data_IF_838886883581
#
_entry.id   IF_838886883581
#
_cell.length_a   1.000
_cell.length_b   1.000
_cell.length_c   1.000
_cell.angle_alpha   90.00
_cell.angle_beta   90.00
_cell.angle_gamma   90.00
#
_symmetry.space_group_name_H-M   'P 1'
#
loop_
_entity.id
_entity.type
_entity.pdbx_description
1 polymer ?
#
# COMPACT_ATOMS: atom_id res chain seq x y z
N UNK A 1 17.33 18.32 34.48
CA UNK A 1 17.03 17.01 34.04
C UNK A 1 15.68 16.27 33.89
N UNK A 2 15.37 16.60 32.36
CA UNK A 2 13.86 16.28 31.51
C UNK A 2 13.45 14.76 31.74
N UNK A 3 13.53 13.93 32.46
CA UNK A 3 13.13 12.13 32.15
C UNK A 3 12.35 12.15 31.11
N UNK A 4 13.03 11.96 30.19
CA UNK A 4 12.20 11.03 28.79
C UNK A 4 11.78 10.00 29.23
N UNK A 5 10.48 9.62 29.35
CA UNK A 5 9.36 8.34 29.50
C UNK A 5 10.13 7.45 28.07
N UNK A 6 10.10 6.21 28.60
CA UNK A 6 10.32 5.31 27.45
C UNK A 6 9.12 5.53 26.85
N UNK A 7 9.69 5.73 24.87
CA UNK A 7 8.59 5.73 23.97
C UNK A 7 8.34 4.08 23.80
N UNK A 8 6.93 4.34 24.08
CA UNK A 8 6.67 2.90 23.87
C UNK A 8 6.07 2.32 22.53
N UNK A 9 6.55 1.02 22.05
CA UNK A 9 6.89 0.70 20.99
C UNK A 9 5.26 0.55 19.88
N UNK A 10 5.29 1.06 18.69
CA UNK A 10 3.94 1.28 18.30
C UNK A 10 3.51 -0.23 18.21
N UNK A 11 1.92 -0.21 18.17
CA UNK A 11 1.59 -1.83 18.36
C UNK A 11 0.66 -1.86 17.13
N UNK A 12 0.17 -3.43 16.65
CA UNK A 12 -0.52 -3.53 15.52
C UNK A 12 -1.80 -3.14 15.38
N UNK A 13 -2.35 -2.46 14.49
CA UNK A 13 -3.39 -1.75 14.33
C UNK A 13 -4.87 -2.88 14.42
N UNK A 14 -5.64 -1.95 15.04
CA UNK A 14 -6.89 -3.17 15.20
C UNK A 14 -7.16 -3.12 14.07
N UNK A 15 -8.35 -4.61 13.94
CA UNK A 15 -9.13 -4.52 12.73
C UNK A 15 -9.93 -3.44 12.39
N UNK A 16 -10.74 -3.01 13.27
CA UNK A 16 -11.72 -1.61 12.98
C UNK A 16 -10.56 -0.57 12.62
N UNK A 17 -9.45 -0.29 12.79
CA UNK A 17 -8.36 1.05 12.33
C UNK A 17 -7.97 0.47 11.15
N UNK A 18 -8.11 -1.02 10.36
CA UNK A 18 -7.16 -1.45 9.07
C UNK A 18 -8.08 -1.29 8.21
N UNK A 19 -9.37 -1.77 8.73
CA UNK A 19 -10.66 -1.32 7.93
C UNK A 19 -10.81 -0.10 7.24
N UNK A 20 -11.25 0.71 8.41
CA UNK A 20 -11.36 2.45 8.48
C UNK A 20 -10.41 3.15 7.40
N UNK A 21 -8.80 2.42 7.57
CA UNK A 21 -7.66 2.84 6.45
C UNK A 21 -7.60 2.58 4.99
N UNK A 22 -8.26 1.50 4.99
CA UNK A 22 -8.42 0.81 3.82
C UNK A 22 -9.44 1.70 2.94
N UNK A 23 -10.45 2.07 3.04
CA UNK A 23 -11.25 3.08 3.34
C UNK A 23 -11.00 4.54 3.08
N UNK A 24 -10.23 4.87 3.88
CA UNK A 24 -9.60 6.11 3.22
C UNK A 24 -8.83 5.83 1.92
N UNK A 25 -7.56 5.07 2.45
CA UNK A 25 -6.98 4.56 0.97
C UNK A 25 -7.69 4.61 -0.30
N UNK A 26 -8.96 3.70 -0.42
CA UNK A 26 -9.22 3.70 -1.62
C UNK A 26 -10.41 4.86 -1.95
N UNK A 27 -10.37 5.75 -1.10
CA UNK A 27 -10.89 6.93 -1.49
C UNK A 27 -9.83 8.22 -2.28
N UNK A 28 -8.86 7.73 -1.68
CA UNK A 28 -7.28 8.51 -2.29
C UNK A 28 -7.86 7.96 -3.68
N UNK A 29 -7.31 6.68 -3.76
CA UNK A 29 -7.18 6.13 -5.26
C UNK A 29 -8.60 6.39 -6.09
N UNK A 30 -9.61 6.29 -5.73
CA UNK A 30 -11.00 6.70 -6.54
C UNK A 30 -11.11 8.52 -6.68
N UNK A 31 -10.66 9.41 -5.66
CA UNK A 31 -10.30 10.54 -6.00
C UNK A 31 -9.41 10.91 -7.33
N UNK A 32 -8.26 10.09 -7.30
CA UNK A 32 -7.23 10.22 -8.38
C UNK A 32 -7.66 9.67 -9.92
N UNK A 33 -8.21 8.47 -9.57
CA UNK A 33 -8.89 8.13 -10.75
C UNK A 33 -10.22 9.36 -11.45
N UNK A 34 -10.99 9.68 -10.94
CA UNK A 34 -12.01 10.65 -11.11
C UNK A 34 -11.20 11.83 -11.76
N UNK A 35 -10.18 11.94 -11.45
CA UNK A 35 -8.86 13.48 -11.64
C UNK A 35 -8.36 13.04 -13.09
N UNK A 36 -8.17 11.72 -13.63
CA UNK A 36 -8.34 11.48 -15.21
C UNK A 36 -9.67 11.71 -15.89
N UNK A 37 -10.55 11.87 -15.50
CA UNK A 37 -11.79 11.73 -16.15
C UNK A 37 -12.89 12.96 -15.93
N UNK A 38 -12.71 14.09 -16.81
CA UNK A 38 -13.22 15.76 -16.07
C UNK A 38 -14.66 15.32 -16.08
N UNK A 39 -15.57 14.51 -16.73
CA UNK A 39 -16.89 14.64 -16.77
C UNK A 39 -17.40 13.45 -15.39
N UNK A 40 -16.00 13.18 -14.47
CA UNK A 40 -16.49 12.33 -13.17
C UNK A 40 -16.21 13.20 -11.87
N UNK A 41 -15.60 14.75 -12.36
CA UNK A 41 -15.65 15.71 -11.64
C UNK A 41 -16.73 16.40 -10.35
N UNK A 42 -17.76 15.73 -10.67
CA UNK A 42 -19.10 15.60 -10.17
C UNK A 42 -19.78 14.72 -9.28
N UNK A 43 -18.61 13.48 -9.39
CA UNK A 43 -18.57 12.89 -8.17
C UNK A 43 -17.65 13.03 -6.92
N UNK A 44 -17.34 14.34 -6.76
CA UNK A 44 -16.36 14.19 -6.08
C UNK A 44 -17.17 15.18 -4.41
N UNK A 45 -18.46 15.77 -4.46
CA UNK A 45 -19.38 15.98 -3.55
C UNK A 45 -19.74 14.71 -3.21
N UNK A 46 -20.20 13.87 -3.36
CA UNK A 46 -20.85 12.21 -3.22
C UNK A 46 -19.66 11.97 -2.34
N UNK A 47 -18.36 11.78 -2.97
CA UNK A 47 -17.16 11.38 -2.13
C UNK A 47 -16.74 11.85 -0.69
N UNK A 48 -16.75 12.81 -0.31
CA UNK A 48 -16.80 13.76 0.46
C UNK A 48 -17.32 13.87 1.50
N UNK A 49 -19.08 13.81 1.22
CA UNK A 49 -20.16 13.22 2.09
C UNK A 49 -20.19 12.29 2.27
N UNK A 50 -19.45 10.92 2.14
CA UNK A 50 -19.73 9.50 2.48
C UNK A 50 -18.59 9.44 3.25
N UNK A 51 -17.06 9.91 3.33
CA UNK A 51 -16.15 10.22 4.49
C UNK A 51 -16.96 10.81 5.16
N UNK A 52 -17.75 11.87 5.32
CA UNK A 52 -17.82 12.69 6.38
C UNK A 52 -18.67 12.09 7.18
N UNK A 53 -20.16 11.05 6.93
CA UNK A 53 -21.15 10.34 7.22
C UNK A 53 -20.09 8.86 7.60
N UNK A 54 -19.44 8.41 7.12
CA UNK A 54 -18.53 6.66 7.38
C UNK A 54 -17.32 7.52 8.85
N UNK A 55 -17.76 8.57 9.31
CA UNK A 55 -16.48 9.56 9.75
C UNK A 55 -15.06 9.20 9.88
N UNK A 56 -14.69 9.04 8.73
CA UNK A 56 -13.08 8.95 7.99
C UNK A 56 -12.10 9.07 8.63
N UNK A 57 -12.40 10.65 8.00
CA UNK A 57 -11.34 11.74 8.50
C UNK A 57 -10.53 12.01 9.29
N UNK A 58 -10.67 11.18 10.92
CA UNK A 58 -9.34 11.25 11.60
C UNK A 58 -8.31 10.27 11.00
N UNK A 59 -9.38 9.07 10.09
CA UNK A 59 -8.12 8.34 10.08
C UNK A 59 -6.98 8.38 8.72
N UNK A 60 -7.25 9.84 8.58
CA UNK A 60 -6.41 10.51 6.55
C UNK A 60 -5.79 11.44 7.62
N UNK A 61 -4.53 10.78 6.73
CA UNK A 61 -3.10 11.40 6.88
C UNK A 61 -2.78 12.84 6.02
N UNK A 62 -2.12 13.99 6.17
CA UNK A 62 -2.44 15.14 5.81
C UNK A 62 -2.43 15.40 4.96
N UNK A 63 -1.57 15.02 3.70
CA UNK A 63 -1.61 14.46 2.67
C UNK A 63 -2.31 14.10 1.51
N UNK A 64 -3.43 12.74 2.06
CA UNK A 64 -4.33 12.51 2.01
C UNK A 64 -5.61 13.52 2.48
N UNK A 65 -5.68 14.30 2.96
CA UNK A 65 -6.24 15.41 3.13
C UNK A 65 -6.32 16.35 2.14
N UNK A 66 -5.60 16.49 1.75
CA UNK A 66 -4.62 17.47 0.76
C UNK A 66 -5.64 16.74 -0.64
N UNK A 67 -5.40 15.80 -0.70
CA UNK A 67 -5.67 15.16 -2.00
C UNK A 67 -7.36 15.11 -2.21
N UNK A 68 -8.00 14.73 -1.35
CA UNK A 68 -9.33 14.35 -0.91
C UNK A 68 -10.18 15.55 -0.82
N UNK A 69 -10.10 16.95 -0.88
CA UNK A 69 -10.73 18.21 -0.97
C UNK A 69 -10.03 19.14 -1.60
N UNK A 70 -8.82 18.80 -2.45
CA UNK A 70 -8.89 19.52 -3.65
C UNK A 70 -10.13 19.25 -4.54
N UNK A 71 -10.41 20.67 -5.15
CA UNK A 71 -11.61 20.43 -6.60
C UNK A 71 -10.95 19.37 -7.76
N UNK A 72 -12.25 19.35 -8.44
CA UNK A 72 -11.85 18.75 -9.66
C UNK A 72 -10.87 19.65 -10.58
N UNK A 73 -9.88 18.67 -11.44
CA UNK A 73 -8.81 19.51 -12.24
C UNK A 73 -7.71 20.21 -11.42
N UNK A 74 -7.93 20.37 -10.26
CA UNK A 74 -6.40 21.26 -9.50
C UNK A 74 -5.60 19.67 -8.93
N UNK A 75 -5.37 18.14 -9.13
CA UNK A 75 -4.31 17.69 -8.29
C UNK A 75 -3.75 18.12 -9.73
N UNK A 76 -2.16 18.42 -9.21
CA UNK A 76 -1.37 18.02 -10.04
C UNK A 76 -0.53 16.64 -10.67
N UNK A 77 0.03 16.66 -11.83
CA UNK A 77 -0.29 15.25 -12.35
C UNK A 77 0.74 13.81 -11.26
N UNK A 78 1.51 14.70 -10.54
CA UNK A 78 2.18 13.52 -9.27
C UNK A 78 1.71 13.12 -8.59
N UNK A 79 0.90 14.00 -7.55
CA UNK A 79 -0.82 13.79 -6.66
C UNK A 79 -1.75 12.63 -7.09
N UNK A 80 -2.24 13.31 -8.48
CA UNK A 80 -3.01 11.58 -9.41
C UNK A 80 -1.93 10.91 -9.45
N UNK A 81 -0.78 10.42 -9.79
CA UNK A 81 -0.05 9.01 -10.15
C UNK A 81 0.02 8.18 -8.74
N UNK A 82 0.73 9.37 -8.00
CA UNK A 82 0.95 8.78 -6.49
C UNK A 82 -0.63 8.53 -5.86
N UNK A 83 -1.45 8.97 -6.27
CA UNK A 83 -2.81 9.09 -5.22
C UNK A 83 -3.64 7.14 -6.10
N UNK A 84 -3.55 7.28 -7.39
CA UNK A 84 -3.97 6.10 -7.95
C UNK A 84 -3.16 4.78 -7.07
N UNK A 85 -1.76 4.96 -6.87
CA UNK A 85 -0.44 3.54 -6.29
C UNK A 85 -1.28 3.74 -5.14
N UNK A 86 -1.90 4.28 -4.27
CA UNK A 86 -3.11 3.60 -3.15
C UNK A 86 -3.74 2.57 -3.28
N UNK A 87 -4.32 2.11 -4.23
CA UNK A 87 -4.80 1.21 -4.52
C UNK A 87 -3.87 -0.54 -4.06
N UNK A 88 -2.63 -0.42 -4.52
CA UNK A 88 -1.66 -1.63 -3.87
C UNK A 88 -1.93 -1.36 -2.41
N UNK A 89 -1.91 -0.27 -1.30
CA UNK A 89 -1.65 -0.46 -0.28
C UNK A 89 -3.32 -1.01 0.32
N UNK A 90 -4.54 -0.54 -0.51
CA UNK A 90 -5.66 -1.29 -0.33
C UNK A 90 -5.97 -2.84 -0.03
N UNK A 91 -5.21 -3.01 -1.91
CA UNK A 91 -5.12 -4.45 -1.53
C UNK A 91 -4.83 -5.26 -0.59
N UNK A 92 -3.58 -4.65 0.11
CA UNK A 92 -2.61 -5.26 1.31
C UNK A 92 -3.92 -5.56 2.42
N UNK A 93 -4.37 -4.40 2.63
CA UNK A 93 -5.12 -4.05 3.78
C UNK A 93 -6.49 -5.37 3.34
N UNK A 94 -6.86 -4.99 2.61
CA UNK A 94 -8.10 -5.98 2.39
C UNK A 94 -7.36 -7.43 2.47
N UNK A 95 -6.02 -7.92 1.85
CA UNK A 95 -6.43 -9.57 1.92
C UNK A 95 -6.21 -9.77 3.63
N UNK A 96 -5.28 -8.55 4.65
CA UNK A 96 -5.55 -8.72 5.73
C UNK A 96 -6.66 -9.05 6.62
N UNK A 97 -7.76 -8.71 6.00
CA UNK A 97 -9.22 -8.86 6.59
C UNK A 97 -9.69 -9.37 5.95
N UNK A 98 -9.09 -10.61 5.27
CA UNK A 98 -9.91 -11.77 4.46
C UNK A 98 -10.86 -11.22 3.73
N UNK A 99 -10.96 -10.17 2.70
CA UNK A 99 -12.02 -9.33 1.76
C UNK A 99 -11.25 -9.83 0.57
N UNK A 100 -10.11 -10.10 0.45
CA UNK A 100 -9.66 -10.31 -0.89
C UNK A 100 -8.26 -11.57 -0.45
N UNK A 101 -8.08 -12.01 -2.01
CA UNK A 101 -6.80 -12.99 -2.23
C UNK A 101 -5.63 -12.27 -2.12
N UNK A 102 -4.45 -13.01 -1.52
CA UNK A 102 -3.07 -11.62 -1.69
C UNK A 102 -3.13 -11.56 -2.88
N UNK A 103 -2.56 -10.21 -3.00
CA UNK A 103 -1.82 -9.61 -3.44
C UNK A 103 -0.42 -10.43 -4.26
N UNK A 104 -0.23 -10.11 -5.94
CA UNK A 104 0.82 -10.83 -6.75
C UNK A 104 2.04 -9.76 -6.57
N UNK A 105 3.12 -10.01 -5.79
CA UNK A 105 4.29 -8.78 -5.58
C UNK A 105 4.83 -7.75 -6.98
N UNK A 106 4.34 -8.27 -7.72
CA UNK A 106 4.67 -8.18 -9.20
C UNK A 106 4.30 -7.45 -10.20
N UNK A 107 2.79 -7.48 -9.86
CA UNK A 107 1.91 -6.78 -10.98
C UNK A 107 0.80 -5.80 -10.31
N UNK A 108 0.21 -4.72 -10.82
CA UNK A 108 -0.73 -3.81 -10.07
C UNK A 108 -1.72 -4.44 -9.85
N UNK A 109 -2.90 -3.79 -9.03
CA UNK A 109 -4.22 -4.56 -8.89
C UNK A 109 -5.16 -3.74 -9.43
N UNK A 110 -5.42 -4.39 -9.75
CA UNK A 110 -7.08 -3.39 -10.05
C UNK A 110 -8.28 -2.96 -8.64
N UNK A 111 -8.70 -2.15 -8.78
CA UNK A 111 -8.91 -1.62 -7.52
C UNK A 111 -10.67 -1.66 -7.61
N UNK A 112 -11.09 -2.05 -8.91
CA UNK A 112 -12.67 -2.10 -8.68
C UNK A 112 -13.29 -2.86 -8.07
N UNK A 113 -12.80 -4.42 -7.92
CA UNK A 113 -13.38 -5.05 -6.48
C UNK A 113 -13.29 -4.58 -5.33
N UNK A 114 -12.41 -3.92 -4.52
CA UNK A 114 -12.48 -3.47 -3.52
C UNK A 114 -13.45 -2.25 -3.30
N UNK A 115 -14.22 -1.99 -3.96
CA UNK A 115 -15.44 -1.11 -3.66
C UNK A 115 -16.75 -1.38 -3.33
N UNK A 116 -17.34 -2.53 -3.48
CA UNK A 116 -18.41 -3.38 -2.73
C UNK A 116 -17.43 -3.79 -1.50
N UNK A 117 -16.29 -4.79 -1.10
CA UNK A 117 -15.82 -4.88 -0.01
C UNK A 117 -15.38 -4.24 1.05
N UNK A 118 -15.18 -2.97 0.53
CA UNK A 118 -14.82 -1.94 1.51
C UNK A 118 -16.11 -1.11 1.61
N UNK A 119 -17.31 -1.09 1.12
CA UNK A 119 -18.43 -0.37 1.27
C UNK A 119 -18.11 1.09 0.35
N UNK A 120 -17.43 1.58 -0.40
CA UNK A 120 -17.25 2.64 -1.11
C UNK A 120 -18.71 3.45 -1.56
N UNK A 121 -18.88 4.60 -0.65
CA UNK A 121 -19.95 5.35 -1.46
C UNK A 121 -21.15 4.57 -1.05
N UNK A 122 -21.73 3.53 -0.32
CA UNK A 122 -22.50 2.39 0.48
C UNK A 122 -22.53 3.15 1.62
N UNK A 123 -24.07 2.71 1.95
CA UNK A 123 -24.15 2.98 3.61
C UNK A 123 -24.73 1.94 4.37
N UNK A 124 -24.69 1.12 3.90
CA UNK A 124 -23.96 -0.35 4.70
C UNK A 124 -22.91 -0.30 5.69
N UNK A 125 -23.46 -1.09 6.46
CA UNK A 125 -21.91 -0.70 7.97
C UNK A 125 -21.63 -2.18 8.18
N UNK A 126 -20.82 -2.75 7.44
CA UNK A 126 -20.15 -4.08 7.96
C UNK A 126 -19.41 -4.05 9.07
N UNK A 127 -19.58 -5.12 10.07
CA UNK A 127 -18.26 -5.11 10.97
C UNK A 127 -16.88 -5.64 10.73
N UNK A 128 -15.80 -5.34 11.05
CA UNK A 128 -15.03 -6.12 10.43
C UNK A 128 -14.29 -6.78 10.94
N UNK A 129 -14.01 -7.61 9.94
CA UNK A 129 -13.08 -9.07 9.79
C UNK A 129 -12.27 -9.54 11.11
N UNK A 130 -11.50 -10.39 11.93
CA UNK A 130 -10.58 -10.77 12.41
C UNK A 130 -9.18 -10.47 11.21
N UNK A 131 -8.54 -10.15 11.71
CA UNK A 131 -7.19 -10.16 11.30
C UNK A 131 -6.76 -11.31 10.40
N UNK A 132 -5.96 -11.35 9.36
CA UNK A 132 -5.23 -12.62 9.62
C UNK A 132 -3.84 -12.93 10.54
N UNK A 133 -3.51 -13.96 10.97
CA UNK A 133 -2.53 -14.06 11.87
C UNK A 133 -1.03 -13.41 11.42
N UNK A 134 -0.68 -12.88 12.50
CA UNK A 134 0.39 -11.89 12.60
C UNK A 134 1.50 -12.48 12.05
N UNK A 135 1.69 -13.92 12.45
CA UNK A 135 2.89 -14.97 11.26
C UNK A 135 2.66 -15.16 9.71
N UNK A 136 1.55 -14.92 9.41
CA UNK A 136 1.54 -14.44 7.72
C UNK A 136 1.55 -13.39 7.14
N UNK A 137 0.83 -12.11 8.20
CA UNK A 137 1.14 -10.57 7.92
C UNK A 137 2.99 -10.59 8.02
N UNK A 138 3.84 -10.87 8.78
CA UNK A 138 4.99 -10.68 8.87
C UNK A 138 5.96 -11.54 8.00
N UNK A 139 5.05 -12.85 7.04
CA UNK A 139 5.81 -13.18 6.37
C UNK A 139 5.49 -12.52 4.76
N UNK A 140 4.66 -11.93 4.69
CA UNK A 140 4.05 -10.80 3.53
C UNK A 140 4.65 -9.41 3.81
N UNK A 141 5.37 -8.94 4.82
CA UNK A 141 6.03 -8.33 5.19
C UNK A 141 7.90 -8.08 4.79
N UNK A 142 8.24 -9.38 5.15
CA UNK A 142 9.29 -9.55 4.49
C UNK A 142 9.28 -10.00 3.12
N UNK A 143 8.63 -10.44 2.81
CA UNK A 143 8.67 -10.52 0.91
C UNK A 143 8.46 -8.96 0.41
N UNK A 144 7.48 -8.18 0.61
CA UNK A 144 7.45 -7.04 0.08
C UNK A 144 8.54 -6.01 0.59
N UNK A 145 9.11 -5.99 1.73
CA UNK A 145 10.56 -5.39 2.05
C UNK A 145 11.13 -5.82 1.38
N UNK A 146 12.17 -7.04 0.65
CA UNK A 146 12.63 -7.51 0.41
C UNK A 146 12.51 -7.10 -1.65
N UNK A 147 11.25 -6.89 -1.73
CA UNK A 147 10.91 -6.86 -2.92
C UNK A 147 11.48 -5.32 -3.39
N UNK A 148 10.94 -4.57 -2.63
CA UNK A 148 11.12 -3.09 -2.52
C UNK A 148 12.79 -2.43 -2.27
N UNK A 149 13.03 -3.21 -1.33
CA UNK A 149 14.60 -2.81 -0.91
C UNK A 149 15.49 -3.11 -2.63
N UNK A 150 15.42 -4.40 -2.99
CA UNK A 150 16.20 -4.81 -4.10
C UNK A 150 15.80 -4.08 -5.72
N UNK A 151 14.40 -3.41 -5.79
CA UNK A 151 13.89 -2.38 -6.84
C UNK A 151 14.90 -0.96 -6.20
N UNK A 152 14.75 -0.47 -5.44
CA UNK A 152 15.63 0.09 -4.84
C UNK A 152 17.15 -0.08 -5.48
N UNK A 153 17.84 -0.85 -5.55
CA UNK A 153 19.07 -1.36 -5.58
C UNK A 153 19.37 -1.26 -7.12
N UNK A 154 17.96 -2.10 -7.91
CA UNK A 154 18.67 -2.17 -9.26
C UNK A 154 18.16 -0.45 -9.74
N UNK A 155 17.61 0.93 -9.11
CA UNK A 155 18.04 1.71 -9.63
C UNK A 155 19.64 2.55 -9.20
N UNK A 156 20.01 2.32 -8.04
CA UNK A 156 21.11 2.59 -7.90
C UNK A 156 22.28 1.73 -8.66
N UNK A 157 22.44 0.19 -8.54
CA UNK A 157 23.09 -0.16 -9.06
C UNK A 157 22.04 -1.41 -9.97
N UNK A 158 22.41 -1.33 -11.64
CA UNK A 158 20.85 -2.39 -11.81
C UNK A 158 21.82 -3.99 -12.06
N UNK A 159 22.92 -4.47 -11.58
CA UNK A 159 23.67 -5.22 -12.41
C UNK A 159 23.38 -6.59 -11.23
N UNK A 160 22.87 -7.74 -11.73
CA UNK A 160 22.74 -8.86 -10.95
C UNK A 160 23.51 -9.11 -10.12
N UNK A 161 22.75 -9.75 -9.03
CA UNK A 161 22.81 -10.04 -7.72
C UNK A 161 22.13 -11.59 -7.05
N UNK A 162 23.64 -12.27 -6.43
CA UNK A 162 22.70 -13.40 -5.42
C UNK A 162 21.72 -12.36 -4.59
N UNK A 163 20.13 -12.45 -4.64
CA UNK A 163 19.70 -12.00 -4.21
C UNK A 163 19.03 -12.68 -2.99
N UNK A 164 19.06 -13.97 -3.20
CA UNK A 164 18.63 -15.18 -2.75
C UNK A 164 19.47 -15.80 -1.66
N UNK A 165 20.95 -15.60 -1.41
CA UNK A 165 22.21 -15.79 -0.61
C UNK A 165 21.90 -14.45 0.15
N UNK A 166 21.81 -13.55 -0.59
CA UNK A 166 22.19 -12.19 0.72
C UNK A 166 20.91 -12.15 1.80
N UNK A 167 19.50 -12.36 1.16
CA UNK A 167 18.50 -12.24 2.10
C UNK A 167 18.23 -13.25 3.11
N UNK A 168 19.03 -14.64 2.35
CA UNK A 168 18.31 -15.98 3.32
C UNK A 168 19.46 -15.71 4.26
N UNK A 169 20.69 -15.15 4.39
CA UNK A 169 21.75 -15.20 5.66
C UNK A 169 21.19 -14.40 6.57
N UNK A 170 20.40 -13.50 6.17
CA UNK A 170 19.79 -12.94 7.79
C UNK A 170 18.12 -13.16 7.83
N UNK A 171 17.52 -14.81 7.27
CA UNK A 171 16.55 -15.09 7.76
C UNK A 171 15.33 -14.40 7.10
N UNK A 172 15.57 -13.51 6.01
CA UNK A 172 14.00 -13.74 5.42
C UNK A 172 13.43 -14.55 4.41
N UNK A 173 12.49 -14.66 4.69
CA UNK A 173 11.39 -15.78 3.92
C UNK A 173 11.39 -15.13 2.82
N UNK A 174 11.44 -15.98 1.77
CA UNK A 174 11.86 -15.47 0.00
C UNK A 174 10.73 -16.21 -1.05
N UNK A 175 9.77 -17.46 0.09
CA UNK A 175 9.09 -18.10 -0.83
C UNK A 175 7.94 -17.16 -1.17
N UNK A 176 7.36 -16.22 -1.07
CA UNK A 176 6.58 -15.42 -2.04
C UNK A 176 7.27 -14.43 -3.36
N UNK A 177 8.12 -14.46 -3.09
CA UNK A 177 9.33 -13.32 -4.11
C UNK A 177 9.86 -14.42 -5.26
N UNK A 178 9.18 -13.85 -6.19
CA UNK A 178 9.92 -14.71 -7.53
C UNK A 178 11.50 -14.10 -8.20
N UNK A 179 11.96 -15.50 -7.86
CA UNK A 179 13.33 -15.66 -8.53
C UNK A 179 13.53 -15.93 -9.81
N UNK A 180 14.77 -15.60 -10.54
CA UNK A 180 15.76 -16.17 -11.84
C UNK A 180 16.73 -16.35 -11.24
N UNK A 181 17.44 -17.12 -11.82
CA UNK A 181 18.88 -17.46 -11.27
C UNK A 181 19.44 -16.86 -10.30
N UNK A 182 18.20 -16.71 -8.92
CA UNK A 182 19.06 -16.20 -8.00
C UNK A 182 18.60 -14.91 -7.37
N UNK A 183 18.22 -14.25 -8.26
CA UNK A 183 17.37 -12.79 -8.18
C UNK A 183 16.19 -12.52 -8.09
N UNK A 184 15.99 -10.81 -8.15
CA UNK A 184 14.35 -11.04 -8.20
C UNK A 184 14.09 -10.81 -9.70
N UNK A 185 12.88 -11.49 -9.97
CA UNK A 185 11.99 -11.73 -11.15
C UNK A 185 11.08 -10.42 -11.13
N UNK A 186 10.52 -10.19 -12.33
CA UNK A 186 9.21 -9.75 -12.65
C UNK A 186 9.01 -10.25 -13.67
N UNK A 187 7.59 -10.94 -13.31
CA UNK A 187 6.96 -11.77 -14.60
C UNK A 187 7.92 -12.39 -15.03
N UNK A 188 8.68 -13.39 -14.27
CA UNK A 188 9.78 -14.27 -15.64
C UNK A 188 11.08 -13.70 -15.77
N UNK A 189 10.98 -11.96 -15.60
CA UNK A 189 12.32 -11.70 -16.52
C UNK A 189 13.02 -10.88 -14.93
N UNK A 190 14.22 -11.18 -14.95
CA UNK A 190 15.11 -10.70 -13.94
C UNK A 190 15.21 -9.49 -14.14
N UNK A 191 15.14 -9.07 -12.87
CA UNK A 191 15.13 -7.37 -12.85
C UNK A 191 15.81 -6.79 -13.42
N UNK A 192 17.56 -6.68 -13.39
CA UNK A 192 18.37 -5.78 -14.03
C UNK A 192 18.30 -5.95 -15.55
N UNK A 193 17.43 -6.75 -15.83
CA UNK A 193 17.03 -6.76 -17.65
C UNK A 193 15.53 -5.63 -17.29
N UNK A 194 14.84 -5.63 -16.27
CA UNK A 194 13.93 -4.20 -17.04
C UNK A 194 14.10 -3.10 -17.54
N UNK A 195 13.37 -2.58 -18.53
CA UNK A 195 12.75 -1.22 -18.65
C UNK A 195 12.80 -0.27 -18.09
N UNK A 196 13.46 0.65 -17.33
CA UNK A 196 13.42 1.62 -16.30
C UNK A 196 11.62 2.40 -16.21
N UNK A 197 11.08 2.34 -17.37
CA UNK A 197 9.53 2.83 -17.00
C UNK A 197 8.60 1.49 -15.97
N UNK A 198 8.94 0.01 -16.28
CA UNK A 198 8.93 -1.17 -16.04
C UNK A 198 9.34 -0.97 -14.62
N UNK A 199 10.26 -0.64 -14.33
CA UNK A 199 10.96 -0.72 -13.22
C UNK A 199 10.33 0.01 -12.17
N UNK A 200 10.11 1.64 -12.54
CA UNK A 200 9.31 2.46 -12.30
C UNK A 200 8.16 2.26 -11.49
N UNK A 201 7.12 1.55 -12.37
CA UNK A 201 5.97 0.81 -11.69
C UNK A 201 5.87 -0.02 -11.04
N UNK A 202 6.94 -0.99 -11.05
CA UNK A 202 7.47 -1.82 -9.71
C UNK A 202 7.79 -1.73 -8.18
N UNK A 203 8.62 -0.41 -8.74
CA UNK A 203 8.54 0.48 -7.26
C UNK A 203 7.81 1.14 -6.63
N UNK A 204 6.73 1.53 -6.86
CA UNK A 204 5.49 2.22 -6.94
C UNK A 204 4.51 0.95 -6.47
N UNK A 205 4.66 0.06 -6.97
CA UNK A 205 3.95 -1.23 -6.43
C UNK A 205 4.23 -1.45 -4.83
N UNK A 206 5.68 -1.83 -4.94
CA UNK A 206 6.83 -2.40 -4.11
C UNK A 206 6.74 -1.53 -2.78
N UNK A 207 6.77 -0.21 -3.05
CA UNK A 207 6.59 0.89 -2.09
C UNK A 207 5.28 0.91 -1.27
N UNK A 208 3.87 0.90 -1.98
CA UNK A 208 3.03 1.17 -1.66
C UNK A 208 2.08 -0.30 -0.75
N UNK A 209 3.05 -1.47 -1.06
CA UNK A 209 2.61 -2.70 -0.45
C UNK A 209 3.85 -2.80 1.14
N UNK A 210 4.96 -2.66 0.66
CA UNK A 210 6.02 -2.38 1.94
C UNK A 210 5.79 -1.59 3.02
N UNK A 211 4.95 -0.35 2.68
CA UNK A 211 4.23 0.35 3.32
C UNK A 211 2.99 0.18 4.21
N UNK A 212 2.00 -0.87 3.36
CA UNK A 212 0.77 -1.12 3.81
C UNK A 212 1.30 -2.71 5.28
N UNK A 213 1.86 -3.36 4.59
CA UNK A 213 2.41 -4.82 5.45
C UNK A 213 3.26 -4.26 6.60
N UNK A 214 4.17 -3.19 7.01
CA UNK A 214 4.76 -2.67 7.85
C UNK A 214 4.14 -2.16 8.64
N UNK A 215 3.17 -0.86 7.89
CA UNK A 215 2.43 0.04 9.78
C UNK A 215 1.46 -1.55 9.83
N UNK A 216 0.77 -2.38 9.30
CA UNK A 216 -0.12 -3.77 9.80
C UNK A 216 0.61 -4.68 10.63
N UNK A 217 2.06 -4.52 10.84
CA UNK A 217 2.56 -5.10 11.46
C UNK A 217 3.07 -4.07 12.76
N UNK A 218 2.82 -3.26 12.97
CA UNK A 218 3.07 -2.25 14.04
C UNK A 218 4.41 -1.97 13.82
N UNK A 219 5.44 -1.56 12.60
CA UNK A 219 6.37 -1.09 12.51
C UNK A 219 6.48 0.08 12.86
N UNK A 220 5.42 1.26 12.54
CA UNK A 220 4.80 2.52 12.82
C UNK A 220 3.69 2.93 13.60
N UNK A 221 3.63 3.91 14.10
CA UNK A 221 1.93 4.14 14.61
C UNK A 221 0.98 4.86 13.75
N UNK A 222 1.96 5.95 13.02
CA UNK A 222 1.45 6.30 11.44
C UNK A 222 1.24 5.39 10.11
N UNK A 223 0.30 5.63 9.29
CA UNK A 223 0.78 4.87 7.93
C UNK A 223 1.70 5.61 7.52
N UNK A 224 2.01 6.91 7.20
CA UNK A 224 2.79 7.57 6.23
C UNK A 224 4.03 7.65 7.04
N UNK A 225 4.48 6.95 8.09
CA UNK A 225 5.88 7.07 8.83
C UNK A 225 6.62 6.11 8.49
N UNK A 226 6.07 4.97 8.33
CA UNK A 226 6.96 4.24 7.66
C UNK A 226 7.91 4.15 6.62
N UNK A 227 9.56 4.16 7.37
CA UNK A 227 10.79 4.58 6.84
C UNK A 227 10.67 3.86 5.25
N UNK A 228 11.31 4.52 4.37
CA UNK A 228 11.49 3.95 2.88
C UNK A 228 12.70 2.95 3.00
N UNK A 229 12.64 2.10 2.39
CA UNK A 229 13.92 0.72 2.43
C UNK A 229 15.27 1.00 1.62
#
# INVERSE_FOLDING_TARGET
MSSTAPRSLPQPPSPERVFRRAQVLLAVATRAMVELVPERHLELPRLRSWLTRRRLWPEAEASEVAVLTTDGGGLDARSTIDGTWRAEGVAVLAWALDLAPLPALEGPVDPSPYGARLELLSGARTTPRALRPLAERERYLGAAYAMHWRVCEAFADPFPMDFAERLGSIGVDLTLVPLVDGDLAVQGVPIGWLRRDRLRTVASIAKERHQAAAWLCGCTARYDEVPEA
#
